data_IF_053190939985
#
_entry.id   IF_053190939985
#
_cell.length_a   1.000
_cell.length_b   1.000
_cell.length_c   1.000
_cell.angle_alpha   90.00
_cell.angle_beta   90.00
_cell.angle_gamma   90.00
#
_symmetry.space_group_name_H-M   'P 1'
#
loop_
_entity.id
_entity.type
_entity.pdbx_description
1 polymer ?
#
# COMPACT_ATOMS: atom_id res chain seq x y z
N UNK A 1 -7.47 -13.46 8.53
CA UNK A 1 -5.82 -13.32 8.18
C UNK A 1 -6.21 -12.39 6.78
N UNK A 2 -5.92 -11.04 6.40
CA UNK A 2 -5.75 -10.99 5.50
C UNK A 2 -4.42 -11.22 4.70
N UNK A 3 -4.54 -12.54 3.76
CA UNK A 3 -3.59 -12.76 2.95
C UNK A 3 -2.98 -11.86 1.38
N UNK A 4 -2.43 -11.49 1.69
CA UNK A 4 -1.37 -10.12 0.62
C UNK A 4 -0.95 -11.18 -0.85
N UNK A 5 -1.03 -12.34 -0.51
CA UNK A 5 -0.53 -13.08 -1.71
C UNK A 5 1.17 -13.57 -1.24
N UNK A 6 2.08 -12.69 -2.29
CA UNK A 6 3.59 -12.71 -1.83
C UNK A 6 4.27 -12.68 -0.71
N UNK A 7 5.54 -12.86 -0.52
CA UNK A 7 5.76 -12.49 0.83
C UNK A 7 7.54 -11.75 0.24
N UNK A 8 7.94 -11.23 1.51
CA UNK A 8 9.09 -10.54 1.41
C UNK A 8 10.16 -11.28 2.14
N UNK A 9 11.27 -11.63 2.00
CA UNK A 9 12.56 -12.62 2.35
C UNK A 9 13.90 -11.85 2.76
N UNK A 10 14.39 -11.75 3.77
CA UNK A 10 15.66 -11.17 3.62
C UNK A 10 16.70 -12.32 2.83
N UNK A 11 17.68 -11.39 2.35
CA UNK A 11 18.97 -12.03 1.44
C UNK A 11 20.34 -12.16 2.18
N UNK A 12 19.89 -11.48 3.24
CA UNK A 12 21.00 -10.94 3.72
C UNK A 12 21.03 -10.47 5.26
N UNK A 13 21.88 -10.46 6.09
CA UNK A 13 21.85 -10.52 7.61
C UNK A 13 21.84 -8.43 7.97
N UNK A 14 20.32 -8.36 8.25
CA UNK A 14 20.36 -6.90 9.24
C UNK A 14 20.84 -6.84 10.72
N UNK A 15 21.16 -6.00 11.45
CA UNK A 15 21.03 -5.31 12.54
C UNK A 15 19.74 -4.97 12.92
N UNK A 16 19.33 -5.02 14.03
CA UNK A 16 18.14 -4.15 15.07
C UNK A 16 18.42 -2.52 14.21
N UNK A 17 17.25 -2.18 13.88
CA UNK A 17 17.09 -0.58 13.73
C UNK A 17 17.96 -0.19 12.23
N UNK A 18 18.02 -1.18 11.15
CA UNK A 18 18.26 -1.28 9.91
C UNK A 18 17.37 -0.63 8.72
N UNK A 19 17.30 -0.13 7.79
CA UNK A 19 17.05 -0.06 7.24
C UNK A 19 16.75 -0.48 5.98
N UNK A 20 15.69 -1.59 5.95
CA UNK A 20 15.26 -2.46 5.01
C UNK A 20 15.42 -2.16 3.35
N UNK A 21 13.67 -1.31 3.32
CA UNK A 21 13.45 -1.06 2.31
C UNK A 21 12.64 0.80 2.22
N UNK A 22 13.19 1.50 1.29
CA UNK A 22 12.90 2.96 1.41
C UNK A 22 12.41 3.03 0.33
N UNK A 23 10.80 3.08 0.27
CA UNK A 23 9.87 3.78 -0.96
C UNK A 23 8.89 4.64 -1.16
N UNK A 24 8.69 5.16 -2.05
CA UNK A 24 8.01 6.34 -2.27
C UNK A 24 6.59 5.34 -2.73
N UNK A 25 5.53 5.68 -2.39
CA UNK A 25 4.19 5.63 -2.64
C UNK A 25 3.69 5.41 -4.37
N UNK A 26 3.28 4.41 -4.62
CA UNK A 26 2.12 4.26 -6.04
C UNK A 26 1.42 4.98 -6.34
N UNK A 27 0.77 5.11 -5.38
CA UNK A 27 -0.78 6.08 -4.96
C UNK A 27 -1.11 6.62 -4.00
N UNK A 28 -1.88 7.57 -3.97
CA UNK A 28 -1.92 7.94 -2.24
C UNK A 28 -3.51 8.55 -2.89
N UNK A 29 -4.52 7.88 -1.47
CA UNK A 29 -5.69 8.31 -1.31
C UNK A 29 -6.00 8.83 -0.14
N UNK A 30 -6.86 10.14 -0.30
CA UNK A 30 -7.89 10.04 0.61
C UNK A 30 -8.49 9.28 1.37
N UNK A 31 -8.61 9.10 2.60
CA UNK A 31 -9.96 8.35 3.67
C UNK A 31 -10.39 9.06 4.25
N UNK A 32 -12.25 9.37 4.13
CA UNK A 32 -12.75 8.73 3.40
C UNK A 32 -12.67 9.55 1.61
N UNK A 33 -12.82 8.68 0.75
CA UNK A 33 -12.27 9.49 -0.65
C UNK A 33 -14.12 9.99 -1.49
N UNK A 34 -14.02 11.09 -1.43
CA UNK A 34 -14.79 11.92 -2.14
C UNK A 34 -16.16 10.92 -3.09
N UNK A 35 -17.25 11.15 -3.36
CA UNK A 35 -17.76 10.13 -4.36
C UNK A 35 -17.28 10.25 -5.39
N UNK A 36 -17.64 11.79 -6.01
CA UNK A 36 -17.10 11.84 -7.31
C UNK A 36 -16.03 11.59 -7.89
N UNK A 37 -14.83 11.73 -6.92
CA UNK A 37 -13.36 10.99 -7.22
C UNK A 37 -13.53 9.43 -6.97
N UNK A 38 -14.45 8.82 -6.37
CA UNK A 38 -14.59 7.51 -6.16
C UNK A 38 -15.29 7.32 -7.59
N UNK A 39 -16.31 8.03 -7.99
CA UNK A 39 -16.83 7.23 -9.53
C UNK A 39 -16.01 7.56 -11.02
N UNK A 40 -15.28 8.72 -10.69
CA UNK A 40 -13.94 8.98 -11.72
C UNK A 40 -12.75 8.26 -11.55
N UNK A 41 -12.67 7.02 -10.48
CA UNK A 41 -11.00 6.54 -9.99
C UNK A 41 -10.54 5.94 -11.54
N UNK A 42 -11.35 5.21 -12.28
CA UNK A 42 -11.14 4.31 -13.20
C UNK A 42 -10.24 5.16 -14.40
N UNK A 43 -10.78 6.10 -14.47
CA UNK A 43 -9.70 7.40 -15.54
C UNK A 43 -9.24 7.62 -15.05
N UNK A 44 -9.00 8.69 -13.68
CA UNK A 44 -7.76 8.67 -12.82
C UNK A 44 -6.38 7.80 -13.24
N UNK A 45 -7.11 6.05 -12.94
CA UNK A 45 -6.03 5.09 -12.59
C UNK A 45 -5.41 4.97 -14.18
N UNK A 46 -6.26 5.39 -14.90
CA UNK A 46 -5.83 5.58 -16.71
C UNK A 46 -4.83 6.32 -16.61
N UNK A 47 -4.26 7.96 -15.97
CA UNK A 47 -3.61 8.72 -16.21
C UNK A 47 -2.21 8.15 -15.75
N UNK A 48 -2.40 6.99 -15.11
CA UNK A 48 -0.59 6.88 -13.99
C UNK A 48 -0.14 6.01 -15.52
N UNK A 49 1.51 6.29 -15.02
CA UNK A 49 2.56 5.61 -16.00
C UNK A 49 2.03 4.15 -16.51
N UNK A 50 2.65 3.58 -17.12
CA UNK A 50 2.09 2.15 -17.48
C UNK A 50 2.83 1.23 -16.46
N UNK A 51 3.77 1.73 -16.22
CA UNK A 51 4.72 0.78 -14.89
C UNK A 51 4.13 0.63 -13.58
N UNK A 52 3.44 1.94 -13.21
CA UNK A 52 3.07 2.08 -12.01
C UNK A 52 1.52 1.03 -12.02
N UNK A 53 0.40 1.36 -12.94
CA UNK A 53 -0.44 0.51 -13.25
C UNK A 53 -0.23 -0.69 -13.51
N UNK A 54 0.49 -1.34 -14.09
CA UNK A 54 0.67 -2.67 -13.97
C UNK A 54 1.57 -2.96 -12.57
N UNK A 55 1.97 -2.28 -11.94
CA UNK A 55 2.79 -2.66 -10.51
C UNK A 55 1.60 -2.80 -9.47
N UNK A 56 0.59 -1.69 -9.63
CA UNK A 56 -0.64 -1.77 -9.18
C UNK A 56 -1.53 -2.86 -9.12
N UNK A 57 -1.62 -3.34 -10.49
CA UNK A 57 -2.73 -4.67 -10.91
C UNK A 57 -2.00 -5.91 -11.00
N UNK A 58 -0.67 -6.01 -10.11
CA UNK A 58 -0.24 -7.02 -9.95
C UNK A 58 -0.44 -7.47 -8.04
N UNK A 59 -0.89 -6.43 -7.20
CA UNK A 59 -0.72 -6.85 -5.80
C UNK A 59 -2.22 -7.96 -5.87
N UNK A 60 -1.89 -8.28 -5.11
CA UNK A 60 -3.53 -8.88 -4.24
C UNK A 60 -4.45 -8.48 -3.97
N UNK A 61 -5.60 -8.88 -4.34
CA UNK A 61 -6.70 -8.41 -3.62
C UNK A 61 -7.16 -9.64 -2.64
N UNK A 62 -7.60 -9.70 -1.53
CA UNK A 62 -8.04 -10.64 -0.73
C UNK A 62 -9.90 -10.34 -0.67
N UNK A 63 -10.21 -9.61 -1.21
CA UNK A 63 -11.61 -9.40 -1.06
C UNK A 63 -12.33 -10.54 -2.42
N UNK A 64 -13.11 -11.44 -1.98
CA UNK A 64 -13.22 -12.48 -2.78
C UNK A 64 -14.62 -12.79 -3.44
N UNK A 65 -15.21 -12.01 -2.65
CA UNK A 65 -17.01 -11.51 -2.82
C UNK A 65 -17.08 -10.02 -2.88
N UNK A 66 -18.60 -9.68 -3.24
CA UNK A 66 -18.60 -8.32 -3.31
C UNK A 66 -18.19 -7.05 -4.21
N UNK A 67 -19.04 -6.20 -4.03
CA UNK A 67 -18.64 -4.99 -5.30
C UNK A 67 -16.82 -4.73 -5.28
N UNK A 68 -16.32 -4.89 -4.45
CA UNK A 68 -14.66 -4.89 -4.14
C UNK A 68 -13.88 -6.37 -4.57
N UNK A 69 -14.25 -7.28 -5.16
CA UNK A 69 -13.62 -8.05 -5.36
C UNK A 69 -12.95 -7.99 -7.02
N UNK A 70 -13.23 -7.66 -7.89
CA UNK A 70 -13.11 -7.28 -8.76
C UNK A 70 -12.59 -5.65 -9.50
N UNK A 71 -12.46 -4.69 -8.16
CA UNK A 71 -11.95 -3.60 -8.23
C UNK A 71 -11.27 -3.24 -7.52
N UNK A 72 -10.18 -1.88 -8.03
CA UNK A 72 -9.28 -1.08 -7.17
C UNK A 72 -9.64 -0.88 -5.51
N UNK A 73 -10.53 -0.58 -4.83
CA UNK A 73 -11.04 -0.64 -3.79
C UNK A 73 -10.28 -1.70 -2.90
N UNK A 74 -10.72 -3.00 -3.92
CA UNK A 74 -10.10 -4.09 -2.96
C UNK A 74 -8.47 -4.51 -2.80
N UNK A 75 -8.12 -4.15 -3.71
CA UNK A 75 -6.83 -3.80 -3.76
C UNK A 75 -6.03 -2.85 -2.79
N UNK A 76 -6.87 -1.34 -2.39
CA UNK A 76 -6.35 -0.49 -1.72
C UNK A 76 -7.10 -0.66 -0.26
N UNK A 77 -8.25 -1.51 -0.46
CA UNK A 77 -8.30 -2.39 1.28
C UNK A 77 -7.30 -2.83 1.77
N UNK A 78 -6.94 -4.15 0.29
CA UNK A 78 -5.68 -4.97 1.29
C UNK A 78 -4.59 -4.46 1.57
N UNK A 79 -4.01 -3.93 0.51
CA UNK A 79 -2.31 -3.63 0.83
C UNK A 79 -2.14 -2.02 1.14
N UNK A 80 -3.11 -1.14 0.99
CA UNK A 80 -2.71 0.34 1.75
C UNK A 80 -2.11 0.55 3.34
N UNK A 81 -1.35 1.47 3.62
CA UNK A 81 -1.39 1.82 4.71
C UNK A 81 -1.58 3.18 5.21
N UNK A 82 -1.73 3.51 6.46
CA UNK A 82 -2.14 5.05 6.98
C UNK A 82 -1.22 5.70 6.74
N UNK A 83 -0.88 6.52 6.46
CA UNK A 83 -0.26 7.80 6.04
C UNK A 83 -0.22 9.26 6.66
N UNK A 84 0.55 9.98 6.93
CA UNK A 84 -0.18 11.63 7.14
C UNK A 84 0.64 12.60 6.55
N UNK A 85 0.04 13.23 5.76
CA UNK A 85 1.31 14.34 4.92
C UNK A 85 1.10 15.26 6.13
N UNK A 86 2.64 16.20 5.82
CA UNK A 86 2.91 17.14 6.49
C UNK A 86 2.11 18.15 6.44
N UNK A 87 1.15 18.74 5.20
CA UNK A 87 0.63 20.03 4.54
C UNK A 87 -0.73 19.09 4.63
N UNK A 88 -1.66 18.16 5.28
CA UNK A 88 -2.76 17.92 5.52
C UNK A 88 -2.62 17.17 7.03
N UNK A 89 -2.49 17.71 8.08
CA UNK A 89 -2.32 17.21 9.46
C UNK A 89 -4.10 17.04 9.61
N UNK A 90 -4.24 15.97 10.40
CA UNK A 90 -5.24 15.64 10.63
C UNK A 90 -6.84 14.43 9.83
N UNK A 91 -6.30 15.23 8.15
CA UNK A 91 -6.73 14.03 7.24
C UNK A 91 -5.99 12.56 7.15
N UNK A 92 -7.04 11.61 7.15
CA UNK A 92 -6.66 10.37 6.71
C UNK A 92 -6.23 10.24 5.16
N UNK A 93 -4.80 9.68 5.17
CA UNK A 93 -4.34 9.00 4.06
C UNK A 93 -4.19 7.75 4.02
N UNK A 94 -4.39 7.52 2.79
CA UNK A 94 -3.57 6.16 2.70
C UNK A 94 -2.91 6.09 1.36
N UNK A 95 -1.71 4.88 1.52
CA UNK A 95 -0.56 4.59 0.54
C UNK A 95 -0.74 3.23 -0.06
N UNK A 96 -0.66 3.24 -1.29
CA UNK A 96 -0.16 1.89 -1.46
C UNK A 96 1.21 1.85 -2.14
N UNK A 97 2.04 0.85 -1.78
CA UNK A 97 3.64 0.83 -2.47
C UNK A 97 3.66 -0.42 -2.88
N UNK A 98 4.98 -0.86 -4.21
CA UNK A 98 4.85 -2.03 -4.77
C UNK A 98 5.35 -2.94 -3.61
N UNK A 99 6.67 -2.64 -3.06
CA UNK A 99 7.17 -4.03 -2.32
C UNK A 99 6.63 -3.91 -1.07
N UNK A 100 6.42 -3.16 -0.32
CA UNK A 100 6.00 -2.83 0.94
C UNK A 100 4.54 -3.74 1.32
N UNK A 101 3.60 -3.47 0.19
CA UNK A 101 2.41 -4.10 -0.03
C UNK A 101 2.46 -5.64 -0.06
N UNK A 102 3.50 -6.31 -0.47
CA UNK A 102 3.78 -7.95 -0.48
C UNK A 102 4.48 -7.84 1.05
N UNK A 103 4.76 -7.48 2.38
CA UNK A 103 4.47 -7.73 3.82
C UNK A 103 3.59 -8.21 4.22
N UNK A 104 3.57 -9.01 4.64
CA UNK A 104 2.77 -9.87 5.37
C UNK A 104 2.16 -9.64 6.28
N UNK A 105 1.27 -10.03 7.33
CA UNK A 105 0.98 -9.32 8.59
C UNK A 105 1.69 -10.47 9.29
N UNK A 106 2.07 -10.57 10.67
CA UNK A 106 2.32 -11.56 11.76
C UNK A 106 2.60 -10.49 12.67
N UNK A 107 1.61 -11.25 14.03
CA UNK A 107 0.98 -10.87 14.90
C UNK A 107 2.57 -10.64 16.08
N UNK A 108 3.56 -11.50 15.91
CA UNK A 108 5.40 -11.21 16.07
C UNK A 108 5.98 -10.90 15.21
N UNK A 109 5.80 -9.42 14.51
CA UNK A 109 6.58 -9.16 13.44
C UNK A 109 7.92 -9.33 13.71
N UNK A 110 8.92 -9.04 12.94
CA UNK A 110 10.60 -8.97 12.50
C UNK A 110 11.27 -7.84 12.44
N UNK A 111 9.99 -6.73 11.64
CA UNK A 111 10.46 -5.42 11.34
C UNK A 111 9.15 -4.54 11.32
N UNK A 112 9.52 -3.71 11.51
CA UNK A 112 8.86 -2.34 11.95
C UNK A 112 8.09 -1.27 10.33
N UNK A 113 7.77 -1.18 10.16
CA UNK A 113 7.21 0.11 9.58
C UNK A 113 7.03 1.76 10.25
N UNK A 114 7.11 2.68 9.57
CA UNK A 114 7.62 3.98 10.03
C UNK A 114 7.69 4.92 8.67
N UNK A 115 6.83 5.93 8.77
CA UNK A 115 6.35 7.21 7.68
C UNK A 115 7.41 8.67 7.68
N UNK A 116 7.73 8.67 6.77
CA UNK A 116 8.89 9.84 6.63
C UNK A 116 9.10 11.12 5.65
N UNK A 117 8.01 10.52 4.69
CA UNK A 117 7.30 11.16 3.46
C UNK A 117 7.25 9.94 2.45
N UNK A 118 8.60 9.10 3.10
CA UNK A 118 8.63 7.73 2.59
C UNK A 118 8.06 6.95 3.49
N UNK A 119 7.92 5.24 3.20
CA UNK A 119 7.95 4.49 3.96
C UNK A 119 8.91 3.93 4.20
N UNK A 120 9.18 3.24 5.18
CA UNK A 120 10.37 2.72 5.70
C UNK A 120 10.63 1.22 6.25
N UNK A 121 11.36 0.25 6.33
CA UNK A 121 10.92 -0.90 6.69
C UNK A 121 12.30 -1.72 7.21
N UNK A 122 12.13 -1.68 9.25
CA UNK A 122 12.89 -1.43 9.91
C UNK A 122 12.80 -3.01 11.21
N UNK A 123 14.47 -3.06 11.15
CA UNK A 123 14.50 -4.51 11.88
C UNK A 123 14.09 -4.73 13.46
#
# INVERSE_FOLDING_TARGET
>A
MLRKGLGLRARQTFHRGAILVRERPLLTVMDPLPLQVAADLPNILQAMDAERTLALGQLQNCKAQGDHATNFFGIAETNAFGIEWPFDKGEMHRAIFEVLSRVNHSCAPNAIVDWDQYVVLLV
#
